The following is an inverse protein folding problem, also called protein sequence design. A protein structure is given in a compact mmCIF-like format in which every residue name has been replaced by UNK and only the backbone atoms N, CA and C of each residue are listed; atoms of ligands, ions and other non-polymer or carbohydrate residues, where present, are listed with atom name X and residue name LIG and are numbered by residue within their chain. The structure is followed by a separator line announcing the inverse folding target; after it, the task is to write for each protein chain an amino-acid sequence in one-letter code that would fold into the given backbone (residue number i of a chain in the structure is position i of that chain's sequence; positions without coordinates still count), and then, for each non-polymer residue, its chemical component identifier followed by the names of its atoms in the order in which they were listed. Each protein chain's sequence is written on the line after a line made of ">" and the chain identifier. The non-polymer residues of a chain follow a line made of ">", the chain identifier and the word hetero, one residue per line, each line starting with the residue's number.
data_IF_598908475596
#
_entry.id   IF_598908475596
#
_cell.length_a   1.000
_cell.length_b   1.000
_cell.length_c   1.000
_cell.angle_alpha   90.00
_cell.angle_beta   90.00
_cell.angle_gamma   90.00
#
_symmetry.space_group_name_H-M   'P 1'
#
loop_
_entity.id
_entity.type
_entity.pdbx_description
1 polymer ?
#
# COMPACT_ATOMS: atom_id res chain seq x y z
N UNK A 1 32.41 -9.24 -16.76
CA UNK A 1 33.00 -9.64 -15.79
C UNK A 1 31.44 -9.84 -15.00
N UNK A 2 31.64 -11.06 -14.32
CA UNK A 2 29.99 -11.25 -13.82
C UNK A 2 30.27 -11.10 -12.92
N UNK A 3 29.01 -10.35 -12.28
CA UNK A 3 28.34 -9.68 -11.58
C UNK A 3 27.45 -10.90 -10.82
N UNK A 4 28.55 -12.10 -10.44
CA UNK A 4 27.50 -12.83 -9.56
C UNK A 4 26.90 -12.48 -8.23
N UNK A 5 25.77 -11.35 -8.19
CA UNK A 5 25.28 -11.11 -6.81
C UNK A 5 25.21 -12.44 -5.76
N UNK A 6 26.43 -12.45 -4.74
CA UNK A 6 26.45 -13.57 -3.67
C UNK A 6 25.17 -13.37 -2.54
N UNK A 7 23.83 -14.35 -3.43
CA UNK A 7 22.75 -13.89 -3.03
C UNK A 7 21.15 -14.65 -3.91
N UNK A 8 20.32 -14.25 -3.05
CA UNK A 8 19.54 -14.52 -3.71
C UNK A 8 18.98 -14.10 -5.13
N UNK A 9 19.23 -14.95 -6.69
CA UNK A 9 18.30 -14.87 -7.85
C UNK A 9 17.21 -13.63 -7.58
N UNK A 10 17.03 -12.58 -9.01
CA UNK A 10 16.16 -11.64 -8.67
C UNK A 10 15.16 -12.38 -9.21
N UNK A 11 14.93 -13.33 -9.86
CA UNK A 11 14.03 -14.07 -9.67
C UNK A 11 12.94 -15.19 -8.85
N UNK A 12 13.63 -15.79 -7.88
CA UNK A 12 13.59 -16.31 -6.57
C UNK A 12 12.91 -15.60 -5.73
N UNK A 13 13.91 -13.79 -5.67
CA UNK A 13 13.02 -12.53 -4.71
C UNK A 13 11.71 -12.13 -5.31
N UNK A 14 11.65 -12.41 -6.72
CA UNK A 14 10.39 -11.93 -7.21
C UNK A 14 9.13 -12.95 -6.75
N UNK A 15 9.99 -14.53 -6.40
CA UNK A 15 8.40 -14.92 -6.47
C UNK A 15 8.32 -15.17 -4.70
N UNK A 16 9.49 -15.35 -4.07
CA UNK A 16 8.65 -14.75 -2.72
C UNK A 16 8.04 -13.58 -2.06
N UNK A 17 8.25 -12.68 -2.84
CA UNK A 17 7.25 -11.52 -3.14
C UNK A 17 6.09 -11.69 -3.49
N UNK A 18 5.71 -12.47 -4.60
CA UNK A 18 4.58 -12.95 -4.82
C UNK A 18 3.96 -13.79 -4.20
N UNK A 19 4.57 -14.33 -3.53
CA UNK A 19 3.69 -15.74 -2.31
C UNK A 19 3.42 -14.94 -1.25
N UNK A 20 4.14 -13.74 -0.48
CA UNK A 20 3.75 -13.16 0.54
C UNK A 20 2.78 -11.97 -0.24
N UNK A 21 2.60 -11.36 -1.01
CA UNK A 21 1.92 -10.50 -1.77
C UNK A 21 1.37 -10.85 -2.89
N UNK A 22 0.90 -11.31 -3.15
CA UNK A 22 0.08 -11.99 -4.49
C UNK A 22 -0.29 -10.66 -5.62
N UNK A 23 -0.98 -9.59 -5.27
CA UNK A 23 -1.54 -8.57 -5.73
C UNK A 23 -0.55 -7.33 -6.17
N UNK A 24 0.56 -7.54 -5.50
CA UNK A 24 1.81 -6.58 -5.48
C UNK A 24 2.50 -6.68 -6.87
N UNK A 25 2.60 -5.74 -8.03
CA UNK A 25 3.14 -5.51 -9.26
C UNK A 25 4.86 -5.85 -8.39
N UNK A 26 5.53 -6.60 -9.84
CA UNK A 26 6.46 -6.84 -10.08
C UNK A 26 6.85 -6.64 -11.39
N UNK A 27 8.02 -6.37 -11.59
CA UNK A 27 8.48 -5.63 -12.50
C UNK A 27 10.24 -6.06 -12.79
N UNK A 28 10.49 -6.84 -13.62
CA UNK A 28 11.46 -7.59 -13.89
C UNK A 28 12.62 -6.61 -14.84
N UNK A 29 13.74 -6.13 -14.34
CA UNK A 29 14.63 -5.41 -15.19
C UNK A 29 15.80 -5.93 -15.35
N UNK A 30 16.38 -6.51 -16.79
CA UNK A 30 17.39 -7.53 -16.98
C UNK A 30 18.34 -6.93 -18.10
N UNK A 31 19.49 -7.45 -18.58
CA UNK A 31 20.39 -7.43 -19.48
C UNK A 31 20.52 -8.61 -20.32
N UNK A 32 19.38 -10.08 -19.77
CA UNK A 32 19.42 -11.25 -20.52
C UNK A 32 17.59 -11.01 -20.91
N UNK A 33 17.53 -11.15 -22.42
CA UNK A 33 16.12 -11.39 -22.91
C UNK A 33 15.84 -13.08 -22.80
N UNK A 34 16.66 -14.23 -22.07
CA UNK A 34 16.46 -15.22 -22.04
C UNK A 34 15.48 -15.16 -20.70
N UNK A 35 15.61 -14.47 -19.63
CA UNK A 35 15.29 -14.17 -18.35
C UNK A 35 13.70 -13.81 -18.90
N UNK A 36 13.25 -13.27 -19.79
CA UNK A 36 12.07 -13.00 -20.27
C UNK A 36 10.77 -14.24 -19.85
N UNK A 37 11.25 -15.29 -20.38
CA UNK A 37 10.04 -16.47 -20.00
C UNK A 37 10.16 -16.90 -18.61
N UNK A 38 11.37 -16.79 -17.61
CA UNK A 38 11.22 -16.84 -16.70
C UNK A 38 10.49 -15.65 -15.69
N UNK A 39 10.42 -14.92 -16.15
CA UNK A 39 9.74 -14.01 -15.56
C UNK A 39 8.19 -13.88 -15.34
N UNK A 40 7.68 -14.91 -16.53
CA UNK A 40 6.04 -15.03 -17.15
C UNK A 40 6.13 -15.95 -16.00
N UNK A 41 6.99 -16.63 -15.41
CA UNK A 41 6.91 -18.09 -14.45
C UNK A 41 6.80 -17.69 -13.22
N UNK A 42 6.80 -16.35 -12.87
CA UNK A 42 6.86 -16.15 -11.63
C UNK A 42 5.79 -14.85 -11.34
N UNK A 43 4.81 -14.60 -12.58
CA UNK A 43 3.70 -13.93 -12.81
C UNK A 43 4.40 -12.13 -12.64
N UNK A 44 5.48 -11.92 -13.25
CA UNK A 44 6.14 -10.49 -13.18
C UNK A 44 4.60 -9.84 -13.92
N UNK A 45 4.75 -8.53 -13.50
CA UNK A 45 3.57 -7.51 -14.35
C UNK A 45 4.05 -6.89 -15.15
N UNK A 46 5.35 -6.47 -15.66
CA UNK A 46 6.42 -6.29 -16.41
C UNK A 46 7.76 -6.74 -16.43
N UNK A 47 8.51 -7.02 -17.60
CA UNK A 47 9.58 -7.16 -18.09
C UNK A 47 10.41 -5.77 -19.15
N UNK A 48 11.05 -5.83 -18.27
CA UNK A 48 12.14 -4.62 -18.94
C UNK A 48 13.44 -5.03 -19.04
N UNK A 49 14.01 -4.83 -20.73
CA UNK A 49 15.68 -5.00 -20.80
C UNK A 49 16.26 -3.59 -20.42
N UNK A 50 17.54 -3.97 -20.03
CA UNK A 50 18.65 -2.73 -19.51
C UNK A 50 19.10 -1.64 -20.77
N UNK A 51 18.97 -2.37 -21.78
CA UNK A 51 19.56 -1.38 -23.12
C UNK A 51 18.22 -0.72 -23.15
N UNK A 52 17.10 -0.87 -23.16
CA UNK A 52 16.43 0.41 -23.66
C UNK A 52 15.48 0.57 -22.40
N UNK A 53 15.66 0.60 -21.31
CA UNK A 53 15.35 0.83 -19.92
C UNK A 53 14.80 2.15 -20.04
N UNK A 54 16.05 3.56 -20.45
CA UNK A 54 15.51 5.00 -20.27
C UNK A 54 14.18 5.11 -21.45
N UNK A 55 14.08 4.50 -22.09
CA UNK A 55 12.79 4.46 -23.57
C UNK A 55 11.20 3.87 -22.99
N UNK A 56 11.77 2.77 -22.00
CA UNK A 56 10.56 2.35 -21.81
C UNK A 56 9.92 2.21 -20.22
N UNK A 57 11.16 3.04 -19.27
CA UNK A 57 10.61 2.89 -18.05
C UNK A 57 9.25 3.72 -17.85
N UNK A 58 8.97 5.02 -18.74
CA UNK A 58 8.14 5.87 -18.30
C UNK A 58 6.70 5.41 -18.69
N UNK A 59 6.21 4.72 -19.68
CA UNK A 59 5.28 3.81 -20.48
C UNK A 59 4.96 2.78 -19.89
N UNK A 60 5.80 1.74 -18.93
CA UNK A 60 6.07 0.81 -17.69
C UNK A 60 5.17 1.24 -16.71
N UNK A 61 5.68 2.61 -16.36
CA UNK A 61 5.19 3.18 -15.08
C UNK A 61 4.05 3.21 -15.04
N UNK A 62 3.48 4.13 -16.27
CA UNK A 62 2.52 4.87 -16.58
C UNK A 62 0.92 4.06 -16.48
N UNK A 63 1.11 2.56 -16.96
CA UNK A 63 0.36 1.50 -17.19
C UNK A 63 0.25 0.47 -15.78
N UNK A 64 1.37 0.67 -14.71
CA UNK A 64 1.44 -0.18 -14.03
C UNK A 64 0.41 0.92 -12.73
N UNK A 65 0.59 2.15 -12.69
CA UNK A 65 -0.44 3.11 -12.15
C UNK A 65 -1.74 2.89 -13.09
N UNK A 66 -1.92 2.96 -13.96
CA UNK A 66 -3.15 2.82 -14.40
C UNK A 66 -3.91 1.60 -13.81
N UNK A 67 -3.32 0.23 -13.89
CA UNK A 67 -3.53 -1.08 -13.51
C UNK A 67 -3.77 -0.90 -12.01
N UNK A 68 -2.85 -0.58 -11.45
CA UNK A 68 -2.99 -0.26 -9.60
C UNK A 68 -4.32 0.76 -9.42
N UNK A 69 -4.71 1.70 -10.07
CA UNK A 69 -6.00 2.83 -9.94
C UNK A 69 -7.35 2.00 -10.42
N UNK A 70 -7.15 1.50 -11.45
CA UNK A 70 -8.20 0.83 -11.62
C UNK A 70 -8.70 -0.57 -10.47
N UNK A 71 -7.66 -0.96 -9.84
CA UNK A 71 -7.94 -1.89 -9.31
C UNK A 71 -8.36 -1.25 -7.82
N UNK A 72 -8.65 0.18 -7.33
CA UNK A 72 -8.55 0.66 -6.19
C UNK A 72 -9.83 0.79 -6.15
N UNK A 73 -10.69 0.35 -4.41
CA UNK A 73 -11.45 0.58 -3.94
C UNK A 73 -12.00 1.61 -3.82
N UNK A 74 -13.29 2.44 -4.39
CA UNK A 74 -13.89 3.43 -3.91
C UNK A 74 -15.23 3.32 -3.07
N UNK A 75 -14.96 4.23 -2.09
CA UNK A 75 -16.14 4.04 -1.29
C UNK A 75 -16.40 5.24 -0.85
N UNK A 76 -18.10 5.45 -0.79
CA UNK A 76 -18.68 7.05 -0.86
C UNK A 76 -19.47 7.11 0.44
N UNK A 77 -19.10 7.75 1.35
CA UNK A 77 -19.59 7.71 3.02
C UNK A 77 -20.20 9.10 2.59
N UNK A 78 -21.21 9.52 3.60
CA UNK A 78 -22.33 10.99 3.94
C UNK A 78 -21.86 11.41 5.22
N UNK A 79 -20.66 12.51 4.88
CA UNK A 79 -20.08 12.99 6.34
C UNK A 79 -20.56 14.16 6.77
N UNK A 80 -20.13 14.64 7.53
CA UNK A 80 -20.76 15.83 8.54
C UNK A 80 -20.37 17.12 6.79
N UNK A 81 -19.53 16.94 5.91
CA UNK A 81 -18.96 18.03 5.28
C UNK A 81 -20.06 17.62 3.78
N UNK A 82 -20.45 16.71 3.88
CA UNK A 82 -21.54 16.05 2.46
C UNK A 82 -20.81 14.77 1.93
N UNK A 83 -21.46 14.57 0.91
CA UNK A 83 -20.94 13.14 0.16
C UNK A 83 -19.66 12.98 -0.38
N UNK A 84 -18.75 12.57 0.16
CA UNK A 84 -17.69 12.43 -0.30
C UNK A 84 -16.75 10.74 -0.86
N UNK A 85 -16.56 10.67 -2.02
CA UNK A 85 -16.09 9.66 -2.67
C UNK A 85 -14.69 9.57 -2.25
N UNK A 86 -14.39 8.48 -1.43
CA UNK A 86 -12.18 8.55 -0.79
C UNK A 86 -12.16 6.99 -1.82
N UNK A 87 -10.82 6.92 -2.18
CA UNK A 87 -10.39 5.36 -2.13
C UNK A 87 -9.77 4.62 -1.17
N UNK A 88 -10.02 3.81 -0.45
CA UNK A 88 -9.86 2.87 0.70
C UNK A 88 -8.36 3.31 0.90
N UNK A 89 -7.45 2.78 -0.02
CA UNK A 89 -6.02 3.07 0.42
C UNK A 89 -5.86 4.52 0.38
N UNK A 90 -6.19 6.22 0.63
CA UNK A 90 -5.90 7.02 0.59
C UNK A 90 -6.28 7.22 2.66
N UNK A 91 -7.09 6.40 2.81
CA UNK A 91 -7.37 6.62 3.98
C UNK A 91 -6.36 6.08 4.80
N UNK A 92 -5.74 7.13 5.88
CA UNK A 92 -4.50 6.48 6.76
C UNK A 92 -5.33 5.63 8.12
N UNK A 93 -5.91 6.42 8.56
CA UNK A 93 -6.48 5.99 10.13
C UNK A 93 -7.89 6.38 10.08
N UNK A 94 -8.77 5.78 10.87
CA UNK A 94 -10.00 6.08 11.38
C UNK A 94 -10.08 6.77 13.35
N UNK A 95 -9.82 7.28 13.76
CA UNK A 95 -10.59 7.54 15.03
C UNK A 95 -11.56 8.12 15.63
N UNK A 96 -11.80 7.43 17.03
CA UNK A 96 -13.23 8.10 17.74
C UNK A 96 -13.17 9.12 18.54
N UNK A 97 -13.53 9.94 17.66
CA UNK A 97 -13.92 11.77 18.98
C UNK A 97 -14.59 11.82 19.05
N UNK A 98 -14.91 11.74 20.41
CA UNK A 98 -16.45 12.20 21.43
C UNK A 98 -17.69 10.60 20.91
N UNK A 99 -18.07 11.62 19.97
CA UNK A 99 -19.47 10.55 19.70
C UNK A 99 -19.33 10.75 18.06
N UNK A 100 -18.45 10.74 17.28
CA UNK A 100 -17.61 11.22 15.79
C UNK A 100 -17.07 10.50 15.76
N UNK A 101 -16.57 9.18 14.52
CA UNK A 101 -15.78 9.13 14.16
C UNK A 101 -14.61 9.84 12.71
N UNK A 102 -13.32 10.19 12.94
CA UNK A 102 -12.58 11.36 11.62
C UNK A 102 -11.86 10.00 11.16
N UNK A 103 -12.09 10.24 10.13
CA UNK A 103 -11.29 10.06 8.73
C UNK A 103 -10.07 10.61 8.39
N UNK A 104 -8.79 9.87 8.93
CA UNK A 104 -7.37 10.53 8.34
C UNK A 104 -6.99 10.11 7.59
N UNK A 105 -7.16 11.20 6.12
CA UNK A 105 -6.70 10.87 4.56
C UNK A 105 -5.68 11.86 4.33
N UNK A 106 -5.07 11.13 3.36
CA UNK A 106 -4.07 11.54 2.18
C UNK A 106 -4.66 13.56 1.81
N UNK A 107 -6.02 13.68 1.77
CA UNK A 107 -6.93 14.41 1.33
C UNK A 107 -7.54 15.32 2.29
N UNK A 108 -6.97 15.08 3.50
CA UNK A 108 -7.88 15.73 4.56
C UNK A 108 -8.29 15.09 5.73
N UNK A 109 -8.99 15.89 6.74
CA UNK A 109 -10.31 15.27 7.67
C UNK A 109 -11.59 15.20 7.40
N UNK A 110 -12.21 13.88 7.18
CA UNK A 110 -13.66 14.09 7.42
C UNK A 110 -14.31 13.43 8.18
N UNK A 111 -15.67 13.93 9.08
CA UNK A 111 -16.50 13.25 10.35
C UNK A 111 -17.26 12.70 9.52
N UNK A 112 -17.49 11.35 10.63
CA UNK A 112 -19.38 11.08 10.59
C UNK A 112 -19.64 10.36 11.49
N UNK A 113 -20.83 10.29 11.44
CA UNK A 113 -21.88 9.84 12.82
C UNK A 113 -22.13 8.42 12.68
N UNK A 114 -21.14 7.36 12.68
CA UNK A 114 -21.61 5.92 12.37
C UNK A 114 -20.42 5.39 13.71
N UNK A 115 -20.38 4.23 13.99
CA UNK A 115 -20.28 3.27 15.02
C UNK A 115 -18.79 2.91 14.39
N UNK A 116 -17.64 2.91 15.24
CA UNK A 116 -16.62 2.26 14.40
C UNK A 116 -16.37 0.74 14.11
N UNK A 117 -17.11 0.18 15.07
CA UNK A 117 -17.46 -1.41 14.59
C UNK A 117 -18.07 -1.45 12.97
N UNK A 118 -19.06 -0.48 12.86
CA UNK A 118 -19.72 -0.62 11.40
C UNK A 118 -18.80 -0.35 10.65
N UNK A 119 -17.86 0.54 10.81
CA UNK A 119 -16.85 1.12 9.96
C UNK A 119 -15.82 -0.21 9.53
N UNK A 120 -15.43 -0.88 10.72
CA UNK A 120 -14.73 -1.94 10.77
C UNK A 120 -15.04 -2.90 9.76
N UNK A 121 -16.47 -3.33 9.89
CA UNK A 121 -17.09 -4.68 9.08
C UNK A 121 -16.86 -3.86 7.82
N UNK A 122 -16.81 -2.59 7.19
CA UNK A 122 -17.11 -2.47 5.95
C UNK A 122 -15.30 -2.01 5.50
N UNK A 123 -14.76 -1.61 5.99
CA UNK A 123 -13.20 -2.09 5.73
C UNK A 123 -12.65 -3.16 6.01
N UNK A 124 -13.56 -4.34 5.99
CA UNK A 124 -13.34 -6.15 6.38
C UNK A 124 -12.83 -6.08 4.91
N UNK A 125 -11.31 -7.24 4.65
CA UNK A 125 -10.91 -7.34 3.53
C UNK A 125 -10.33 -6.06 3.20
N UNK A 126 -9.90 -5.26 3.28
CA UNK A 126 -9.45 -3.74 2.79
C UNK A 126 -7.91 -3.57 3.18
N UNK A 127 -7.61 -4.12 4.27
CA UNK A 127 -6.25 -4.15 5.04
C UNK A 127 -6.50 -2.94 6.23
N UNK A 128 -7.69 -3.00 6.70
CA UNK A 128 -7.80 -2.71 7.99
C UNK A 128 -8.01 -3.44 9.30
N UNK A 129 -7.25 -2.95 10.17
CA UNK A 129 -7.42 -3.51 11.76
C UNK A 129 -7.30 -2.64 12.87
N UNK A 130 -8.55 -3.17 13.61
CA UNK A 130 -8.50 -2.39 14.98
C UNK A 130 -7.34 -2.02 15.93
N UNK A 131 -6.72 -1.48 15.84
CA UNK A 131 -5.71 -1.30 16.40
C UNK A 131 -5.55 -0.99 18.14
N UNK A 132 -7.28 -0.47 18.75
CA UNK A 132 -7.24 -0.02 19.64
C UNK A 132 -8.94 0.04 19.63
N UNK A 133 -9.10 0.04 20.94
CA UNK A 133 -11.58 0.65 21.07
C UNK A 133 -11.55 1.71 20.03
N UNK A 134 -10.52 2.97 19.82
CA UNK A 134 -10.92 4.05 19.43
C UNK A 134 -10.06 4.25 17.87
N UNK A 135 -9.60 3.56 17.55
CA UNK A 135 -8.44 2.83 16.46
C UNK A 135 -8.90 2.16 15.13
N UNK A 136 -8.73 2.41 13.99
CA UNK A 136 -9.16 1.47 13.03
C UNK A 136 -7.81 2.01 12.14
N UNK A 137 -7.57 1.05 11.63
CA UNK A 137 -5.89 1.75 10.90
C UNK A 137 -5.74 1.05 9.80
N UNK A 138 -5.25 1.54 8.90
CA UNK A 138 -5.16 1.02 7.26
C UNK A 138 -3.11 0.22 7.67
N UNK A 139 -3.20 -1.04 7.29
CA UNK A 139 -2.37 -1.79 7.28
C UNK A 139 -0.95 -1.39 6.33
N UNK A 140 -1.65 -1.30 5.35
CA UNK A 140 -1.51 -1.16 3.70
C UNK A 140 -0.83 0.36 4.27
N UNK A 141 -1.18 1.40 4.14
CA UNK A 141 -0.61 2.51 4.82
C UNK A 141 0.53 2.51 5.46
N UNK A 142 1.75 2.00 5.70
CA UNK A 142 2.48 2.02 6.50
C UNK A 142 3.17 2.97 7.28
N UNK A 143 2.78 3.77 7.13
CA UNK A 143 3.10 4.84 8.39
C UNK A 143 2.88 4.66 10.17
N UNK A 144 4.38 4.50 10.60
CA UNK A 144 4.33 3.59 11.28
C UNK A 144 3.71 4.89 12.89
N UNK A 145 2.35 4.59 13.28
CA UNK A 145 1.69 4.93 13.91
C UNK A 145 2.23 4.08 15.02
N UNK A 146 2.59 5.34 16.01
CA UNK A 146 3.19 4.82 17.20
C UNK A 146 1.99 5.23 18.26
N UNK A 147 1.38 4.53 19.07
CA UNK A 147 0.10 4.60 20.07
C UNK A 147 0.71 4.78 20.92
N UNK A 148 1.27 5.50 21.57
CA UNK A 148 1.51 5.66 23.07
C UNK A 148 0.44 5.82 24.31
N UNK A 149 0.40 4.61 24.49
CA UNK A 149 -0.90 3.91 25.36
C UNK A 149 -0.48 4.84 27.10
N UNK A 150 0.46 5.50 26.97
CA UNK A 150 0.65 6.04 28.25
C UNK A 150 0.15 7.98 28.67
N UNK A 151 0.44 8.40 27.22
CA UNK A 151 0.55 9.68 27.37
C UNK A 151 -0.77 10.69 26.54
N UNK A 152 -1.87 9.73 26.04
CA UNK A 152 -2.73 10.06 25.35
C UNK A 152 -2.04 11.01 23.66
N UNK A 153 -0.91 11.12 23.27
CA UNK A 153 0.33 11.68 22.40
C UNK A 153 0.22 11.16 21.04
N UNK A 154 -0.81 11.33 19.93
CA UNK A 154 0.05 10.86 18.46
C UNK A 154 1.06 12.01 18.12
N UNK A 155 2.05 10.95 17.78
CA UNK A 155 3.21 11.20 16.56
C UNK A 155 2.71 10.51 15.78
N UNK A 156 2.92 11.16 14.17
CA UNK A 156 2.87 11.00 13.19
C UNK A 156 4.49 11.02 12.98
N UNK A 157 4.87 9.89 12.68
CA UNK A 157 5.98 9.72 11.95
C UNK A 157 5.76 9.17 10.24
N UNK A 158 6.14 10.21 9.31
CA UNK A 158 5.98 9.97 7.92
C UNK A 158 6.77 8.80 7.52
N UNK A 159 6.35 7.86 7.10
CA UNK A 159 7.11 6.58 6.45
C UNK A 159 8.69 6.25 5.55
N UNK A 160 9.61 7.23 6.17
CA UNK A 160 10.70 7.28 5.97
C UNK A 160 11.19 6.96 6.73
N UNK A 161 10.95 6.04 8.34
CA UNK A 161 11.75 5.56 8.88
C UNK A 161 12.71 4.45 8.56
N UNK A 162 13.82 4.82 8.20
CA UNK A 162 14.69 3.57 7.43
C UNK A 162 14.67 2.33 8.79
N UNK A 163 14.19 1.16 8.54
CA UNK A 163 14.70 -0.03 9.58
C UNK A 163 16.17 0.22 9.58
N UNK A 164 16.42 0.81 10.55
CA UNK A 164 18.39 0.82 11.10
C UNK A 164 18.07 -0.89 11.54
N UNK A 165 18.08 -1.77 10.93
CA UNK A 165 18.59 -3.20 11.71
C UNK A 165 19.66 -3.30 12.15
N UNK A 166 19.67 -3.33 13.78
CA UNK A 166 20.98 -3.85 14.33
C UNK A 166 21.35 -4.93 14.66
#
# INVERSE_FOLDING_TARGET
>A
IRDSMQGMDGLKTAMRIKEKYPKLPVVLVTAYMNYALDGYKVKASRFLLKDNLADTIEECMDDLIAEINKNRRILEFRFVEGTIKLYADDIIYIETELHKNVFYTEKGTFQIYKKLDELENEFKDMGFVRAHLSFLVNELNQIGIKIDMYRQEYRFTPAFAFIQAV
#
